data_IF_474150758527
#
_entry.id   IF_474150758527
#
_cell.length_a   1.000
_cell.length_b   1.000
_cell.length_c   1.000
_cell.angle_alpha   90.00
_cell.angle_beta   90.00
_cell.angle_gamma   90.00
#
_symmetry.space_group_name_H-M   'P 1'
#
loop_
_entity.id
_entity.type
_entity.pdbx_description
1 polymer ?
#
# COMPACT_ATOMS: atom_id res chain seq x y z
N UNK A 1 -4.21 2.43 10.63
CA UNK A 1 -4.36 2.23 9.55
C UNK A 1 -5.84 1.28 8.88
N UNK A 2 -6.12 0.27 8.65
CA UNK A 2 -7.91 -0.27 8.74
C UNK A 2 -8.42 0.72 8.54
N UNK A 3 -9.16 1.64 9.68
CA UNK A 3 -9.96 2.53 9.55
C UNK A 3 -9.71 4.15 8.64
N UNK A 4 -8.60 4.51 8.51
CA UNK A 4 -8.05 5.03 7.81
C UNK A 4 -8.36 4.98 6.05
N UNK A 5 -8.28 3.66 6.38
CA UNK A 5 -8.49 3.32 4.72
C UNK A 5 -9.71 3.23 4.19
N UNK A 6 -10.52 2.34 4.63
CA UNK A 6 -11.69 2.53 5.46
C UNK A 6 -12.54 3.93 4.96
N UNK A 7 -12.02 4.80 5.74
CA UNK A 7 -12.64 6.46 5.78
C UNK A 7 -12.45 6.70 4.26
N UNK A 8 -11.34 6.60 4.06
CA UNK A 8 -10.45 6.92 2.66
C UNK A 8 -11.04 6.36 1.33
N UNK A 9 -11.55 5.08 1.47
CA UNK A 9 -12.58 4.18 0.27
C UNK A 9 -13.94 4.94 0.04
N UNK A 10 -14.81 4.94 1.70
CA UNK A 10 -15.90 5.59 1.37
C UNK A 10 -15.85 6.99 0.79
N UNK A 11 -14.65 7.99 1.13
CA UNK A 11 -14.89 9.27 1.04
C UNK A 11 -14.51 9.45 -0.64
N UNK A 12 -13.72 8.55 -1.05
CA UNK A 12 -13.27 8.15 -2.72
C UNK A 12 -14.48 7.38 -3.20
N UNK A 13 -15.49 6.87 -3.33
CA UNK A 13 -16.61 6.51 -3.38
C UNK A 13 -17.93 7.30 -3.50
N UNK A 14 -18.07 8.15 -2.12
CA UNK A 14 -18.89 9.17 -2.58
C UNK A 14 -18.30 10.51 -3.45
N UNK A 15 -17.44 10.39 -3.68
CA UNK A 15 -16.92 11.43 -4.77
C UNK A 15 -16.85 10.69 -5.86
N UNK A 16 -17.73 9.70 -6.08
CA UNK A 16 -18.23 9.01 -7.33
C UNK A 16 -16.90 8.21 -7.92
N UNK A 17 -15.86 7.41 -7.33
CA UNK A 17 -15.05 6.58 -7.48
C UNK A 17 -15.71 5.14 -7.30
N UNK A 18 -15.79 4.38 -8.08
CA UNK A 18 -16.10 3.16 -8.26
C UNK A 18 -15.62 1.99 -8.46
N UNK A 19 -14.41 2.28 -8.82
CA UNK A 19 -13.00 1.58 -8.88
C UNK A 19 -11.98 2.20 -8.52
N UNK A 20 -10.83 1.76 -7.27
CA UNK A 20 -9.89 1.93 -6.42
C UNK A 20 -9.20 0.99 -6.48
N UNK A 21 -7.67 1.78 -6.12
CA UNK A 21 -6.71 1.08 -5.90
C UNK A 21 -6.05 1.16 -4.00
N UNK A 22 -6.08 0.35 -3.42
CA UNK A 22 -5.27 0.47 -2.01
C UNK A 22 -4.32 0.16 -2.01
N UNK A 23 -3.30 -0.03 -1.52
CA UNK A 23 -1.77 0.05 -0.81
C UNK A 23 -1.85 0.16 0.73
N UNK A 24 -1.56 -1.24 1.06
CA UNK A 24 -1.54 -1.38 3.01
C UNK A 24 -0.20 -2.08 3.00
N UNK A 25 0.50 -1.93 4.07
CA UNK A 25 1.39 -2.66 4.60
C UNK A 25 0.68 -3.38 5.43
N UNK A 26 1.48 -4.75 4.96
CA UNK A 26 0.61 -5.97 5.98
C UNK A 26 1.78 -6.26 7.18
N UNK A 27 1.48 -6.01 8.62
CA UNK A 27 1.97 -6.42 9.56
C UNK A 27 3.12 -7.73 9.32
N UNK A 28 4.72 -7.31 9.75
CA UNK A 28 5.47 -8.67 10.01
C UNK A 28 4.69 -9.19 11.18
N UNK A 29 5.01 -11.28 10.83
CA UNK A 29 4.97 -11.87 12.03
C UNK A 29 5.80 -11.77 13.15
N UNK A 30 5.14 -12.11 14.55
CA UNK A 30 5.65 -11.57 15.50
C UNK A 30 7.26 -12.45 15.30
N UNK A 31 7.54 -13.73 14.92
CA UNK A 31 8.79 -14.60 14.76
C UNK A 31 9.51 -14.00 13.81
N UNK A 32 9.18 -13.00 12.84
CA UNK A 32 10.50 -12.12 12.36
C UNK A 32 11.39 -11.08 13.40
N UNK A 33 12.38 -11.77 13.06
CA UNK A 33 13.39 -10.77 14.07
C UNK A 33 14.03 -9.60 13.08
N UNK A 34 14.80 -8.93 14.07
CA UNK A 34 15.60 -7.61 13.03
C UNK A 34 17.03 -8.30 12.46
N UNK A 35 17.57 -9.90 12.63
CA UNK A 35 18.09 -10.54 11.74
C UNK A 35 17.67 -10.64 10.37
N UNK A 36 16.53 -11.12 10.31
CA UNK A 36 15.82 -11.76 8.94
C UNK A 36 16.21 -10.73 7.82
N UNK A 37 16.71 -11.15 6.80
CA UNK A 37 16.59 -10.25 5.59
C UNK A 37 15.63 -10.51 4.89
N UNK A 38 14.89 -11.21 4.83
CA UNK A 38 13.44 -10.98 4.43
C UNK A 38 12.00 -11.49 5.08
N UNK A 39 11.41 -10.59 5.46
CA UNK A 39 10.30 -10.76 6.69
C UNK A 39 9.01 -11.45 6.15
N UNK A 40 9.31 -11.64 4.68
CA UNK A 40 8.45 -13.07 4.00
C UNK A 40 9.10 -14.03 3.52
N UNK A 41 9.73 -14.88 3.85
CA UNK A 41 10.19 -16.47 3.14
C UNK A 41 8.81 -17.27 1.98
N UNK A 42 7.82 -16.77 2.59
CA UNK A 42 6.65 -17.12 1.78
C UNK A 42 6.33 -16.40 0.52
N UNK A 43 6.81 -15.18 0.48
CA UNK A 43 6.09 -14.53 -0.42
C UNK A 43 5.07 -13.84 -0.12
N UNK A 44 4.40 -13.58 -1.60
CA UNK A 44 2.98 -12.76 -1.51
C UNK A 44 1.51 -14.07 -1.63
N UNK A 45 2.44 -15.36 -1.01
CA UNK A 45 1.39 -16.46 -0.20
C UNK A 45 1.20 -16.27 0.80
N UNK A 46 2.57 -15.71 1.36
CA UNK A 46 2.58 -16.03 2.88
C UNK A 46 1.89 -14.90 3.28
N UNK A 47 2.02 -13.54 2.64
CA UNK A 47 1.91 -12.25 2.89
C UNK A 47 0.35 -12.59 2.53
N UNK A 48 -0.44 -12.68 1.86
CA UNK A 48 -1.69 -12.99 1.27
C UNK A 48 -2.98 -13.67 2.64
N UNK A 49 -2.23 -14.26 3.66
CA UNK A 49 -2.99 -15.30 4.91
C UNK A 49 -3.17 -14.26 6.06
N UNK A 50 -1.84 -13.49 5.93
CA UNK A 50 -1.66 -12.34 7.19
C UNK A 50 -2.69 -11.18 6.47
N UNK A 51 -2.94 -10.53 5.38
CA UNK A 51 -3.80 -9.52 4.83
C UNK A 51 -4.97 -9.96 5.10
N UNK A 52 -5.73 -11.42 4.96
CA UNK A 52 -6.79 -11.78 5.26
C UNK A 52 -7.44 -11.13 6.11
N UNK A 53 -7.29 -11.21 7.50
CA UNK A 53 -8.05 -10.36 8.46
C UNK A 53 -8.06 -8.98 8.41
N UNK A 54 -7.19 -8.09 7.90
CA UNK A 54 -7.43 -6.42 7.76
C UNK A 54 -8.30 -6.55 6.32
N UNK A 55 -8.39 -7.44 6.02
CA UNK A 55 -9.11 -6.91 4.06
C UNK A 55 -10.60 -7.37 4.72
N UNK A 56 -10.65 -8.00 5.75
CA UNK A 56 -11.98 -8.32 6.31
C UNK A 56 -12.77 -7.65 7.21
N UNK A 57 -11.83 -7.00 8.06
CA UNK A 57 -11.91 -6.14 8.85
C UNK A 57 -12.03 -5.02 8.21
N UNK A 58 -11.63 -4.30 7.00
CA UNK A 58 -11.56 -3.32 6.10
C UNK A 58 -12.88 -3.29 5.38
N UNK A 59 -13.55 -4.61 4.93
CA UNK A 59 -14.67 -4.55 4.31
C UNK A 59 -15.76 -4.43 5.15
N UNK A 60 -15.94 -5.04 6.58
CA UNK A 60 -16.80 -4.68 7.16
C UNK A 60 -16.96 -3.18 7.57
N UNK A 61 -15.96 -2.72 7.52
CA UNK A 61 -15.88 -1.05 8.07
C UNK A 61 -16.28 0.29 6.67
N UNK A 62 -16.32 -0.49 5.47
CA UNK A 62 -16.78 0.13 4.16
C UNK A 62 -18.07 -0.23 4.16
N UNK A 63 -18.70 -1.54 4.22
CA UNK A 63 -20.04 -2.03 4.06
C UNK A 63 -21.07 -2.04 5.42
N UNK A 64 -20.51 -2.16 6.54
CA UNK A 64 -21.60 -2.18 7.71
C UNK A 64 -21.73 -3.44 8.14
N UNK A 65 -20.96 -4.47 7.08
CA UNK A 65 -21.79 -6.06 7.13
C UNK A 65 -21.19 -7.20 8.11
N UNK A 66 -21.73 -8.01 8.62
CA UNK A 66 -21.35 -8.55 9.72
C UNK A 66 -20.06 -9.76 9.01
N UNK A 67 -20.06 -10.42 7.72
CA UNK A 67 -19.45 -11.10 7.74
C UNK A 67 -18.90 -10.83 5.93
N UNK A 68 -17.71 -11.17 5.97
CA UNK A 68 -17.34 -10.96 4.19
C UNK A 68 -16.77 -12.70 4.13
N UNK A 69 -17.39 -12.63 2.69
CA UNK A 69 -16.83 -13.94 2.06
C UNK A 69 -15.32 -13.79 1.09
N UNK A 70 -14.93 -14.80 1.50
CA UNK A 70 -13.26 -14.70 0.30
C UNK A 70 -12.82 -15.85 -0.08
N UNK A 71 -12.65 -16.18 -1.35
CA UNK A 71 -12.07 -17.05 -2.05
C UNK A 71 -10.97 -16.64 -2.63
N UNK A 72 -9.54 -18.26 -2.08
CA UNK A 72 -8.25 -17.72 -2.64
C UNK A 72 -9.20 -18.42 -4.08
N UNK A 73 -7.91 -17.51 -5.40
CA UNK A 73 -8.23 -17.40 -6.71
C UNK A 73 -6.84 -17.93 -7.38
N UNK A 74 -5.58 -17.85 -6.81
CA UNK A 74 -4.77 -18.33 -6.68
C UNK A 74 -3.68 -18.37 -5.69
N UNK A 75 -3.17 -20.20 -5.20
CA UNK A 75 -2.39 -19.90 -4.05
C UNK A 75 -0.75 -20.21 -4.57
N UNK A 76 -0.46 -20.10 -5.50
CA UNK A 76 0.84 -20.12 -5.11
C UNK A 76 0.97 -18.63 -5.36
N UNK A 77 0.30 -17.43 -6.23
CA UNK A 77 0.52 -16.25 -6.53
C UNK A 77 0.07 -15.14 -4.97
N UNK A 78 -1.04 -16.13 -4.63
CA UNK A 78 -1.35 -15.25 -3.25
C UNK A 78 -2.78 -14.26 -3.53
N UNK A 79 -3.55 -14.57 -5.01
CA UNK A 79 -4.43 -13.78 -5.33
C UNK A 79 -5.71 -14.10 -4.50
N UNK A 80 -6.77 -13.38 -4.49
CA UNK A 80 -7.60 -13.41 -3.28
C UNK A 80 -9.07 -12.67 -3.63
N UNK A 81 -9.82 -12.99 -3.86
CA UNK A 81 -11.11 -12.39 -3.94
C UNK A 81 -12.03 -12.26 -2.95
N UNK A 82 -12.71 -11.03 -2.67
CA UNK A 82 -13.59 -10.73 -1.25
C UNK A 82 -14.65 -10.14 -2.14
N UNK A 83 -15.11 -9.87 -1.14
CA UNK A 83 -17.13 -9.96 -1.00
C UNK A 83 -17.88 -9.40 0.02
N UNK A 84 -18.17 -7.94 0.37
CA UNK A 84 -18.39 -7.78 1.26
C UNK A 84 -20.15 -7.39 0.81
N UNK A 85 -21.23 -7.48 1.41
CA UNK A 85 -22.74 -7.54 1.10
C UNK A 85 -22.78 -6.81 1.98
N UNK A 86 -23.64 -4.89 1.10
CA UNK A 86 -23.84 -4.03 1.93
C UNK A 86 -25.38 -4.28 1.99
N UNK A 87 -26.31 -3.31 2.78
CA UNK A 87 -27.10 -2.97 2.97
C UNK A 87 -28.21 -3.09 1.39
N UNK A 88 -28.00 -2.77 0.55
CA UNK A 88 -28.50 -2.92 -0.71
C UNK A 88 -27.57 -3.44 -1.67
N UNK A 89 -27.54 -3.96 -2.71
CA UNK A 89 -27.17 -4.86 -3.93
C UNK A 89 -25.92 -3.65 -4.43
N UNK A 90 -26.30 -2.22 -4.36
CA UNK A 90 -25.96 -1.18 -4.81
C UNK A 90 -24.37 -0.95 -4.21
N UNK A 91 -24.43 -1.41 -2.64
CA UNK A 91 -23.47 -1.07 -1.38
C UNK A 91 -22.82 -2.06 -1.42
N UNK A 92 -22.73 -3.57 -2.13
CA UNK A 92 -22.30 -4.11 -2.12
C UNK A 92 -20.48 -3.73 -2.52
N UNK A 93 -19.35 -4.47 -2.30
CA UNK A 93 -18.08 -4.47 -2.48
C UNK A 93 -17.57 -5.53 -3.16
N UNK A 94 -16.73 -5.64 -4.20
CA UNK A 94 -15.64 -6.62 -4.29
C UNK A 94 -14.31 -5.98 -4.19
N UNK A 95 -13.66 -7.07 -4.06
CA UNK A 95 -12.21 -7.04 -3.97
C UNK A 95 -11.47 -7.77 -4.31
N UNK A 96 -10.53 -7.74 -5.62
CA UNK A 96 -9.22 -8.50 -5.55
C UNK A 96 -7.82 -7.81 -5.39
N UNK A 97 -7.61 -8.97 -4.28
CA UNK A 97 -6.08 -8.47 -3.59
C UNK A 97 -4.89 -9.17 -3.77
N UNK A 98 -3.49 -9.01 -4.04
CA UNK A 98 -2.57 -9.34 -4.62
C UNK A 98 -2.86 -9.67 -6.47
N UNK A 99 -3.63 -8.75 -6.40
CA UNK A 99 -4.00 -9.21 -8.05
C UNK A 99 -2.43 -9.15 -9.20
N UNK A 100 -2.36 -10.01 -9.65
CA UNK A 100 -0.92 -10.44 -10.36
C UNK A 100 -1.43 -10.77 -11.87
N UNK A 101 -0.34 -10.81 -13.05
CA UNK A 101 -0.91 -11.14 -14.16
C UNK A 101 -1.67 -12.54 -14.67
N UNK A 102 -1.64 -13.64 -13.82
CA UNK A 102 -2.51 -14.69 -13.98
C UNK A 102 -4.05 -14.43 -13.53
N UNK A 103 -4.00 -13.77 -12.85
CA UNK A 103 -5.59 -13.21 -12.51
C UNK A 103 -6.29 -12.24 -13.01
N UNK A 104 -5.30 -11.75 -14.13
CA UNK A 104 -5.54 -10.45 -14.47
C UNK A 104 -7.16 -10.98 -15.47
N UNK A 105 -7.05 -12.01 -16.03
CA UNK A 105 -8.86 -12.46 -16.64
C UNK A 105 -9.81 -12.10 -15.82
N UNK A 106 -9.46 -12.89 -14.67
CA UNK A 106 -10.65 -12.97 -13.58
C UNK A 106 -10.98 -11.14 -12.98
N UNK A 107 -9.55 -10.08 -12.72
CA UNK A 107 -9.94 -8.94 -12.52
C UNK A 107 -10.96 -8.47 -13.63
N UNK A 108 -10.95 -8.92 -15.09
CA UNK A 108 -11.27 -7.94 -16.51
C UNK A 108 -13.32 -8.57 -15.70
N UNK A 109 -13.28 -9.66 -15.72
CA UNK A 109 -14.22 -10.26 -14.89
C UNK A 109 -15.16 -9.58 -14.42
N UNK A 110 -14.64 -9.32 -13.13
CA UNK A 110 -14.75 -8.69 -11.88
C UNK A 110 -15.12 -7.14 -11.94
N UNK A 111 -14.87 -6.89 -12.66
CA UNK A 111 -15.25 -5.58 -13.18
C UNK A 111 -16.70 -5.50 -13.91
N UNK A 112 -15.95 -6.05 -14.95
CA UNK A 112 -17.79 -6.13 -15.88
C UNK A 112 -19.41 -6.34 -14.78
N UNK A 113 -18.80 -7.99 -14.14
CA UNK A 113 -19.34 -7.87 -13.22
C UNK A 113 -20.18 -6.92 -12.27
N UNK A 114 -18.95 -6.08 -11.66
CA UNK A 114 -19.44 -5.49 -10.62
C UNK A 114 -20.13 -4.13 -11.10
N UNK A 115 -19.76 -3.60 -12.58
CA UNK A 115 -21.00 -2.48 -13.09
C UNK A 115 -20.35 -1.08 -12.24
N UNK A 116 -21.28 -0.56 -11.71
CA UNK A 116 -21.45 0.68 -10.70
C UNK A 116 -21.00 0.59 -9.18
N UNK A 117 -20.95 -0.74 -9.48
CA UNK A 117 -20.68 -1.43 -7.43
C UNK A 117 -19.29 -1.24 -6.93
N UNK A 118 -18.88 -0.66 -6.09
CA UNK A 118 -17.58 -0.48 -5.54
C UNK A 118 -16.83 -1.86 -5.91
N UNK A 119 -15.61 -1.65 -6.71
CA UNK A 119 -14.38 -2.51 -7.10
C UNK A 119 -13.41 -1.84 -5.99
N UNK A 120 -12.06 -3.11 -5.59
CA UNK A 120 -11.46 -2.51 -5.36
C UNK A 120 -10.40 -3.66 -5.47
N UNK A 121 -8.99 -2.91 -5.74
CA UNK A 121 -7.68 -3.50 -5.75
C UNK A 121 -7.22 -3.64 -4.57
N UNK A 122 -6.44 -4.54 -3.90
CA UNK A 122 -5.58 -4.62 -2.62
C UNK A 122 -4.17 -4.88 -3.23
N UNK A 123 -3.44 -4.09 -3.06
CA UNK A 123 -1.47 -4.23 -3.39
C UNK A 123 -1.50 -5.36 -4.51
N UNK A 124 -1.85 -4.59 -5.70
CA UNK A 124 -2.16 -5.23 -7.33
C UNK A 124 -0.45 -5.71 -7.33
N UNK A 125 0.25 -6.35 -7.81
CA UNK A 125 1.68 -6.66 -8.21
C UNK A 125 2.01 -6.38 -9.55
N UNK A 126 1.01 -5.57 -10.26
CA UNK A 126 1.38 -4.69 -11.77
C UNK A 126 1.19 -3.62 -11.38
N UNK A 127 1.36 -2.58 -12.47
CA UNK A 127 1.68 -1.02 -12.30
C UNK A 127 0.80 -0.41 -13.73
N UNK A 128 1.26 -1.07 -15.05
CA UNK A 128 1.40 -0.82 -16.19
C UNK A 128 1.23 -2.16 -17.30
N UNK A 129 0.96 -1.80 -18.55
CA UNK A 129 1.08 -2.89 -19.20
C UNK A 129 2.28 -3.37 -20.14
N UNK A 130 3.54 -2.31 -19.36
CA UNK A 130 4.71 -3.29 -19.45
C UNK A 130 4.95 -4.18 -18.40
N UNK A 131 4.64 -4.18 -17.56
CA UNK A 131 4.53 -5.51 -16.58
C UNK A 131 3.98 -6.43 -17.10
N UNK A 132 2.85 -7.16 -18.09
CA UNK A 132 2.86 -7.92 -18.57
C UNK A 132 3.35 -8.61 -20.05
N UNK A 133 3.57 -10.15 -19.57
CA UNK A 133 4.29 -10.44 -20.67
C UNK A 133 3.91 -10.34 -22.01
N UNK A 134 4.95 -10.57 -23.09
CA UNK A 134 4.40 -9.99 -24.57
C UNK A 134 2.87 -10.65 -24.70
N UNK A 135 2.67 -11.95 -24.73
CA UNK A 135 1.21 -12.48 -24.66
C UNK A 135 0.15 -12.11 -24.19
N UNK A 136 0.37 -11.33 -23.03
CA UNK A 136 -0.97 -11.04 -22.41
C UNK A 136 -0.98 -9.46 -22.48
N UNK A 137 0.30 -8.69 -23.31
CA UNK A 137 0.22 -6.99 -23.09
C UNK A 137 -1.18 -6.62 -24.38
N UNK A 138 -1.09 -7.28 -24.98
CA UNK A 138 -2.60 -6.71 -26.04
C UNK A 138 -4.00 -7.09 -25.34
N UNK A 139 -4.03 -7.74 -24.35
CA UNK A 139 -5.46 -7.85 -23.70
C UNK A 139 -5.22 -6.33 -22.48
N UNK A 140 -4.02 -6.50 -22.03
CA UNK A 140 -3.94 -5.85 -20.96
C UNK A 140 -4.04 -4.07 -21.95
N UNK A 141 -3.49 -3.86 -22.77
CA UNK A 141 -3.55 -2.64 -23.68
C UNK A 141 -5.17 -2.36 -23.97
N UNK A 142 -5.76 -3.20 -24.60
CA UNK A 142 -7.23 -3.33 -24.36
C UNK A 142 -7.97 -2.72 -23.73
N UNK A 143 -7.65 -3.12 -22.23
CA UNK A 143 -8.57 -3.15 -20.98
C UNK A 143 -8.21 -1.65 -20.25
N UNK A 144 -6.59 -1.41 -20.37
CA UNK A 144 -6.37 -0.21 -19.76
C UNK A 144 -5.87 0.75 -20.55
N UNK A 145 -5.65 0.35 -21.67
CA UNK A 145 -5.05 1.74 -22.83
C UNK A 145 -3.71 1.34 -22.87
N UNK A 146 -2.93 2.32 -23.14
CA UNK A 146 -1.43 2.99 -23.16
C UNK A 146 -1.11 3.41 -21.54
N UNK A 147 -1.39 3.29 -20.62
CA UNK A 147 -1.85 3.88 -19.15
C UNK A 147 -1.44 3.06 -18.01
N UNK A 148 -1.64 3.45 -17.25
CA UNK A 148 -1.01 2.60 -15.81
C UNK A 148 -2.70 2.53 -15.10
N UNK A 149 -2.28 1.19 -14.31
CA UNK A 149 -3.55 0.67 -13.85
C UNK A 149 -4.06 1.75 -12.83
N UNK A 150 -3.48 3.30 -12.22
CA UNK A 150 -3.96 4.28 -11.73
C UNK A 150 -5.09 5.18 -12.36
N UNK A 151 -5.00 4.63 -13.85
CA UNK A 151 -5.83 5.69 -14.49
C UNK A 151 -7.07 5.26 -14.71
N UNK A 152 -7.29 3.83 -14.46
CA UNK A 152 -8.85 3.36 -14.14
C UNK A 152 -9.17 2.67 -12.87
N UNK A 153 -8.07 2.87 -12.16
CA UNK A 153 -8.17 1.96 -10.93
C UNK A 153 -7.50 3.36 -9.81
N UNK A 154 -7.84 4.24 -9.90
CA UNK A 154 -7.17 5.59 -8.76
C UNK A 154 -7.05 5.05 -7.74
N UNK A 155 -5.96 5.88 -7.17
CA UNK A 155 -5.48 5.40 -5.75
C UNK A 155 -7.00 5.96 -4.87
N UNK A 156 -7.27 5.06 -3.49
CA UNK A 156 -7.86 5.86 -2.92
C UNK A 156 -7.86 5.93 -1.16
N UNK A 157 -6.78 4.70 -0.90
CA UNK A 157 -5.90 4.79 0.21
C UNK A 157 -4.44 4.33 -0.48
N UNK A 158 -3.59 4.43 0.53
CA UNK A 158 -1.88 4.49 -0.02
C UNK A 158 -1.35 4.31 1.39
N UNK A 159 -0.32 3.19 1.61
CA UNK A 159 0.65 3.54 2.56
C UNK A 159 1.65 2.48 2.41
N UNK A 160 2.80 2.67 1.68
CA UNK A 160 4.00 2.34 1.24
C UNK A 160 4.94 2.53 2.12
N UNK A 161 6.13 1.60 2.07
CA UNK A 161 7.60 1.68 2.67
C UNK A 161 8.50 1.72 1.36
N UNK A 162 9.04 2.43 1.66
CA UNK A 162 10.55 2.94 0.57
C UNK A 162 11.64 3.38 1.61
N UNK A 163 12.82 2.61 1.54
CA UNK A 163 14.24 3.07 1.41
C UNK A 163 14.45 4.37 0.75
N UNK A 164 14.82 5.66 1.42
CA UNK A 164 15.98 6.40 0.11
C UNK A 164 17.15 7.19 0.71
N UNK A 165 18.31 7.13 0.04
CA UNK A 165 19.60 7.00 0.68
C UNK A 165 19.54 6.52 2.69
N UNK A 166 18.70 5.12 2.26
CA UNK A 166 19.03 4.68 3.61
C UNK A 166 18.46 5.08 4.92
N UNK A 167 17.34 5.91 4.43
CA UNK A 167 16.43 6.71 5.26
C UNK A 167 14.86 6.08 4.84
N UNK A 168 14.42 4.92 6.06
CA UNK A 168 13.12 5.00 6.00
C UNK A 168 11.93 5.88 5.74
N UNK A 169 11.11 6.16 4.47
CA UNK A 169 10.23 6.53 3.92
C UNK A 169 8.98 6.22 3.98
N UNK A 170 7.81 6.66 4.65
CA UNK A 170 6.48 5.67 4.26
C UNK A 170 5.76 7.40 3.26
N UNK A 171 5.88 6.90 2.47
CA UNK A 171 4.28 7.25 1.24
C UNK A 171 2.86 6.88 1.72
N UNK A 172 2.27 8.46 1.46
CA UNK A 172 0.67 8.23 2.35
C UNK A 172 -0.23 8.32 1.36
N UNK A 173 -1.55 8.38 1.16
CA UNK A 173 -2.36 8.75 -0.21
C UNK A 173 -3.63 8.64 0.78
N UNK A 174 -4.22 9.78 1.22
CA UNK A 174 -5.66 9.87 1.40
C UNK A 174 -6.94 10.43 1.00
N UNK A 175 -7.73 9.95 0.15
CA UNK A 175 -8.84 10.48 -0.45
C UNK A 175 -9.42 11.68 -0.19
N UNK A 176 -9.77 12.76 -0.05
CA UNK A 176 -9.95 14.08 0.43
C UNK A 176 -8.66 15.11 0.84
N UNK A 177 -7.78 14.25 1.07
CA UNK A 177 -6.24 15.20 1.91
C UNK A 177 -5.17 15.03 0.75
N UNK A 178 -4.89 14.11 -0.04
CA UNK A 178 -4.02 14.12 -1.01
C UNK A 178 -2.70 13.25 -0.91
N UNK A 179 -1.54 13.38 -1.80
CA UNK A 179 -0.30 12.51 -1.37
C UNK A 179 0.38 13.07 -0.02
N UNK A 180 1.16 12.28 0.54
CA UNK A 180 2.00 12.73 1.09
C UNK A 180 3.60 12.35 1.69
N UNK A 181 4.58 12.22 1.88
CA UNK A 181 5.86 11.64 2.29
C UNK A 181 6.39 11.94 3.58
N UNK A 182 6.70 11.09 4.18
CA UNK A 182 7.28 11.35 5.47
C UNK A 182 8.66 10.63 5.69
N UNK A 183 9.87 10.90 6.38
CA UNK A 183 11.19 10.18 6.60
C UNK A 183 10.77 9.75 8.53
N UNK A 184 11.09 8.46 8.39
CA UNK A 184 11.52 8.20 9.88
C UNK A 184 12.31 8.15 10.52
N UNK A 185 12.36 9.20 11.27
CA UNK A 185 13.29 9.44 12.31
C UNK A 185 14.08 8.78 13.69
N UNK A 186 14.76 8.72 13.79
CA UNK A 186 15.20 7.91 15.01
C UNK A 186 15.16 8.62 15.77
N UNK A 187 13.89 8.81 16.80
CA UNK A 187 13.74 8.80 18.46
C UNK A 187 14.53 7.68 19.11
N UNK A 188 15.55 8.20 20.09
CA UNK A 188 16.17 6.91 21.07
C UNK A 188 15.33 7.06 21.75
N UNK A 189 14.80 5.82 22.38
CA UNK A 189 14.25 5.32 23.60
C UNK A 189 14.74 4.84 24.25
N UNK A 190 15.72 4.49 25.20
CA UNK A 190 16.48 3.90 26.06
C UNK A 190 17.50 3.06 25.40
N UNK A 191 18.17 3.65 24.44
CA UNK A 191 19.57 2.68 23.71
C UNK A 191 19.13 2.11 22.73
N UNK A 192 17.93 1.12 22.72
CA UNK A 192 17.18 0.39 21.34
C UNK A 192 16.52 1.28 20.36
N UNK A 193 17.38 0.73 18.73
CA UNK A 193 17.03 1.84 17.75
C UNK A 193 15.41 0.94 17.86
N UNK A 194 14.39 1.83 18.41
CA UNK A 194 12.65 1.61 18.49
C UNK A 194 12.95 1.93 16.36
N UNK A 195 12.51 1.53 15.68
CA UNK A 195 12.17 2.14 14.10
C UNK A 195 10.55 2.11 14.53
N UNK A 196 10.40 1.43 15.74
CA UNK A 196 8.85 1.49 15.81
C UNK A 196 8.51 2.88 16.62
N UNK A 197 8.94 3.54 17.26
CA UNK A 197 8.48 4.86 17.89
C UNK A 197 8.91 6.22 17.62
N UNK A 198 9.59 6.18 16.05
CA UNK A 198 10.33 7.12 15.58
C UNK A 198 9.86 8.59 15.43
N UNK A 199 9.89 9.80 15.40
CA UNK A 199 9.06 11.08 15.16
C UNK A 199 9.08 10.67 13.48
N UNK A 200 7.90 10.95 12.82
CA UNK A 200 7.69 11.35 12.00
C UNK A 200 7.72 12.22 11.26
N UNK A 201 8.90 12.95 10.28
CA UNK A 201 9.45 14.23 9.41
C UNK A 201 8.21 14.47 8.48
N UNK A 202 7.53 15.32 8.13
CA UNK A 202 7.10 15.51 7.06
C UNK A 202 8.40 16.10 5.72
N UNK A 203 7.96 15.58 5.03
CA UNK A 203 8.75 16.16 3.72
C UNK A 203 8.38 16.66 2.60
N UNK A 204 6.68 17.19 2.82
CA UNK A 204 6.05 18.26 2.20
C UNK A 204 5.11 19.03 3.02
N UNK A 205 5.20 20.64 2.98
CA UNK A 205 4.87 21.11 3.53
C UNK A 205 2.69 21.34 3.35
N UNK A 206 2.48 21.10 2.43
CA UNK A 206 0.92 20.76 2.02
C UNK A 206 0.63 19.24 1.26
N UNK A 207 -0.44 18.78 1.27
CA UNK A 207 -0.64 17.50 0.39
C UNK A 207 -0.47 18.17 -1.09
N UNK A 208 0.24 17.27 -2.01
CA UNK A 208 0.49 16.57 -3.06
C UNK A 208 -0.61 16.17 -3.78
N UNK A 209 -0.56 16.52 -5.21
CA UNK A 209 -1.43 16.21 -6.19
C UNK A 209 -0.81 15.18 -7.04
N UNK A 210 0.06 14.23 -6.67
CA UNK A 210 0.99 13.31 -7.64
C UNK A 210 1.92 12.68 -6.69
N UNK A 211 1.53 11.68 -6.69
CA UNK A 211 2.69 10.31 -6.07
C UNK A 211 3.78 10.77 -6.10
N UNK A 212 4.35 10.91 -4.39
CA UNK A 212 6.20 11.44 -4.55
C UNK A 212 7.26 10.32 -5.40
N UNK A 213 7.83 10.77 -6.21
CA UNK A 213 8.90 9.76 -6.49
C UNK A 213 9.82 9.08 -5.86
N UNK A 214 11.06 8.55 -6.20
CA UNK A 214 12.06 8.18 -5.13
C UNK A 214 12.66 9.68 -5.33
N UNK A 215 12.98 10.22 -6.53
CA UNK A 215 14.33 11.85 -6.51
C UNK A 215 12.74 12.43 -5.91
N UNK A 216 11.76 12.35 -5.99
CA UNK A 216 11.34 13.53 -5.54
C UNK A 216 11.18 13.85 -3.63
N UNK A 217 11.58 12.67 -3.20
CA UNK A 217 11.97 12.34 -1.78
C UNK A 217 13.31 12.60 -1.08
N UNK A 218 14.48 11.59 -2.36
CA UNK A 218 15.41 12.73 -2.43
C UNK A 218 16.15 13.84 -2.02
N UNK A 219 15.41 14.24 -2.86
CA UNK A 219 15.86 15.97 -2.75
C UNK A 219 15.01 16.25 -1.45
N UNK A 220 14.16 16.62 -1.27
CA UNK A 220 14.03 16.75 0.17
C UNK A 220 14.25 16.42 1.46
N UNK A 221 14.75 15.09 1.16
CA UNK A 221 15.94 14.19 2.56
C UNK A 221 16.99 15.22 2.18
N UNK A 222 17.87 15.58 1.29
CA UNK A 222 19.19 16.51 1.43
C UNK A 222 18.82 17.33 1.58
N UNK A 223 17.81 18.26 1.53
CA UNK A 223 17.32 19.58 2.35
C UNK A 223 16.73 19.43 3.80
N UNK A 224 16.06 18.51 4.10
CA UNK A 224 15.74 18.46 6.02
C UNK A 224 16.86 18.01 6.37
N UNK A 225 17.36 16.85 5.75
CA UNK A 225 18.56 15.78 6.82
C UNK A 225 19.94 15.42 5.82
N UNK A 226 20.77 16.94 5.87
CA UNK A 226 22.07 16.81 4.86
C UNK A 226 22.56 15.39 4.79
N UNK A 227 22.64 15.63 5.86
CA UNK A 227 23.75 14.38 6.59
C UNK A 227 22.73 12.66 6.19
N UNK A 228 23.00 11.77 5.45
CA UNK A 228 22.57 10.44 5.55
C UNK A 228 22.92 9.70 6.95
N UNK A 229 21.84 9.07 7.51
CA UNK A 229 21.92 7.75 9.07
C UNK A 229 23.03 7.89 9.17
N UNK A 230 23.69 6.59 8.12
CA UNK A 230 25.33 6.63 8.26
C UNK A 230 26.06 7.50 8.92
N UNK A 231 25.97 9.03 8.79
CA UNK A 231 27.10 9.99 8.76
C UNK A 231 26.66 10.11 10.03
N UNK A 232 24.92 10.84 10.46
CA UNK A 232 24.49 10.90 11.94
C UNK A 232 25.02 9.90 13.30
N UNK A 233 24.69 8.59 12.60
CA UNK A 233 25.36 8.00 13.65
C UNK A 233 26.97 7.59 13.44
N UNK A 234 27.86 7.86 13.05
CA UNK A 234 29.17 8.36 13.34
C UNK A 234 29.24 9.40 14.17
N UNK A 235 28.56 10.55 13.86
CA UNK A 235 28.89 11.69 14.51
C UNK A 235 28.25 11.46 15.85
N UNK A 236 26.94 11.09 16.41
CA UNK A 236 26.76 10.58 17.38
C UNK A 236 27.39 9.74 18.25
N UNK A 237 28.32 8.53 17.77
CA UNK A 237 29.30 7.40 18.38
C UNK A 237 30.80 8.19 19.23
N UNK A 238 30.92 9.20 17.70
CA UNK A 238 31.98 9.96 18.16
C UNK A 238 31.92 10.44 19.79
N UNK A 239 31.18 11.49 19.44
CA UNK A 239 30.56 12.66 20.89
C UNK A 239 29.85 11.45 22.20
N UNK A 240 29.56 10.49 21.70
CA UNK A 240 29.24 9.53 23.35
C UNK A 240 30.60 9.06 23.36
N UNK A 241 31.41 9.04 22.74
CA UNK A 241 33.19 8.83 23.30
C UNK A 241 33.81 9.29 23.53
N UNK A 242 33.34 10.70 23.87
CA UNK A 242 33.89 12.36 23.96
C UNK A 242 33.79 12.74 25.29
N UNK A 243 32.72 11.80 26.00
CA UNK A 243 31.62 12.73 26.67
C UNK A 243 31.97 11.38 27.75
N UNK A 244 32.87 10.03 27.78
CA UNK A 244 32.95 8.94 28.53
C UNK A 244 34.69 8.91 28.88
#
# INVERSE_FOLDING_TARGET
MVANAATSITTARTSGLSRQTVSIIIPELPTVGPADLDPWPGGTRQMSREAQPLIESLLKLVTGCDSVSSTMLDSESGAMQFVGEGETAADDVCVLAFADIESFPTLMKLDEDCGERLMILINPQFNSVADFSLFARGRAKSYFGDTVLTDKFPYSFCLQEQAVRSEDCKIVYNAGVGWGAFALTDSTYEGMNMVDAGDSMPLHDKAETEKPTYQWIEERLNKKLPDPIFIRKIKEAKEKLQNN
#
